data_IF_277265022494
#
_entry.id   IF_277265022494
#
_cell.length_a   1.000
_cell.length_b   1.000
_cell.length_c   1.000
_cell.angle_alpha   90.00
_cell.angle_beta   90.00
_cell.angle_gamma   90.00
#
_symmetry.space_group_name_H-M   'P 1'
#
loop_
_entity.id
_entity.type
_entity.pdbx_description
1 polymer ?
#
# COMPACT_ATOMS: atom_id res chain seq x y z
N UNK A 1 10.36 4.74 18.62
CA UNK A 1 11.25 4.59 17.59
C UNK A 1 10.97 2.93 17.78
N UNK A 2 10.07 2.51 17.53
CA UNK A 2 9.90 0.69 17.06
C UNK A 2 9.12 0.91 15.39
N UNK A 3 8.64 1.87 15.48
CA UNK A 3 7.71 1.69 13.84
C UNK A 3 8.92 2.03 12.97
N UNK A 4 10.10 3.00 13.16
CA UNK A 4 10.69 3.20 11.73
C UNK A 4 11.27 1.92 11.61
N UNK A 5 11.70 1.36 12.79
CA UNK A 5 12.52 0.22 11.94
C UNK A 5 11.97 -1.19 11.50
N UNK A 6 10.71 -1.44 11.99
CA UNK A 6 9.81 -2.35 10.81
C UNK A 6 8.77 -1.79 9.92
N UNK A 7 9.45 -0.30 9.77
CA UNK A 7 8.92 -0.49 8.28
C UNK A 7 10.00 -0.50 7.44
N UNK A 8 11.29 -0.20 7.52
CA UNK A 8 12.20 -0.58 7.13
C UNK A 8 13.01 -2.16 6.56
N UNK A 9 12.63 -3.22 7.69
CA UNK A 9 12.32 -4.33 7.81
C UNK A 9 11.27 -5.18 6.54
N UNK A 10 10.24 -4.41 6.54
CA UNK A 10 9.05 -4.82 5.81
C UNK A 10 9.17 -4.57 4.49
N UNK A 11 10.00 -3.53 4.40
CA UNK A 11 9.75 -2.71 3.11
C UNK A 11 11.03 -3.46 2.10
N UNK A 12 12.29 -3.71 2.73
CA UNK A 12 13.33 -4.47 2.18
C UNK A 12 13.66 -5.39 1.24
N UNK A 13 12.30 -6.48 1.79
CA UNK A 13 12.24 -7.39 0.47
C UNK A 13 11.36 -7.09 -0.25
N UNK A 14 10.37 -6.16 -0.46
CA UNK A 14 9.62 -5.53 -1.80
C UNK A 14 9.70 -5.37 -2.18
N UNK A 15 10.73 -4.50 -1.84
CA UNK A 15 11.60 -3.46 -2.68
C UNK A 15 12.33 -3.54 -3.79
N UNK A 16 12.34 -3.74 -5.09
CA UNK A 16 12.97 -4.46 -6.31
C UNK A 16 13.40 -2.96 -6.35
N UNK A 17 14.52 -2.88 -6.79
CA UNK A 17 15.16 -1.41 -7.82
C UNK A 17 14.45 -1.07 -8.98
N UNK A 18 13.85 0.66 -9.55
CA UNK A 18 13.19 0.75 -10.49
C UNK A 18 11.81 0.62 -9.80
N UNK A 19 11.13 0.32 -9.01
CA UNK A 19 9.50 -0.01 -8.47
C UNK A 19 9.52 1.62 -7.84
N UNK A 20 8.01 2.16 -8.73
CA UNK A 20 7.77 3.12 -8.35
C UNK A 20 6.71 3.54 -7.17
N UNK A 21 7.03 4.18 -6.08
CA UNK A 21 6.14 3.89 -4.66
C UNK A 21 5.60 5.62 -4.41
N UNK A 22 3.94 5.55 -4.26
CA UNK A 22 3.65 6.59 -3.96
C UNK A 22 3.21 6.76 -2.56
N UNK A 23 3.57 8.02 -1.91
CA UNK A 23 3.81 8.28 -0.65
C UNK A 23 3.01 9.68 -0.21
N UNK A 24 2.40 9.60 0.60
CA UNK A 24 1.31 10.53 1.23
C UNK A 24 2.32 11.37 2.48
N UNK A 25 2.68 10.12 3.17
CA UNK A 25 3.77 10.91 4.05
C UNK A 25 5.51 11.39 4.07
N UNK A 26 5.68 12.28 4.01
CA UNK A 26 6.79 13.14 3.58
C UNK A 26 8.74 12.71 4.29
N UNK A 27 8.16 12.20 5.34
CA UNK A 27 8.93 12.21 6.52
C UNK A 27 10.81 11.40 5.89
N UNK A 28 11.87 12.84 6.60
CA UNK A 28 13.07 13.08 5.71
C UNK A 28 13.89 11.68 5.70
N UNK A 29 13.53 10.38 6.83
CA UNK A 29 14.19 8.77 7.06
C UNK A 29 13.73 7.76 6.08
N UNK A 30 12.18 7.82 6.01
CA UNK A 30 11.66 7.18 4.75
C UNK A 30 12.23 7.37 3.33
N UNK A 31 12.40 9.07 3.10
CA UNK A 31 13.02 9.21 1.72
C UNK A 31 14.01 9.10 1.55
N UNK A 32 14.91 8.78 2.30
CA UNK A 32 16.44 8.61 2.37
C UNK A 32 16.47 7.05 2.36
N UNK A 33 15.87 5.96 3.24
CA UNK A 33 16.04 5.01 2.77
C UNK A 33 15.26 4.00 1.49
N UNK A 34 14.14 5.08 1.26
CA UNK A 34 13.52 4.78 0.10
C UNK A 34 14.33 5.00 -1.21
N UNK A 35 15.05 6.02 -1.19
CA UNK A 35 16.25 6.45 -2.35
C UNK A 35 17.50 5.97 -2.12
N UNK A 36 18.12 4.92 -0.88
CA UNK A 36 19.36 4.08 -0.88
C UNK A 36 18.84 2.99 -1.70
N UNK A 37 17.84 2.51 -1.80
CA UNK A 37 17.46 1.12 -2.57
C UNK A 37 17.17 1.50 -4.07
N UNK A 38 17.26 2.67 -4.61
CA UNK A 38 16.72 3.08 -5.95
C UNK A 38 15.32 3.20 -6.21
N UNK A 39 14.35 3.08 -5.43
CA UNK A 39 13.12 3.62 -5.59
C UNK A 39 12.45 5.09 -6.06
N UNK A 40 11.88 5.02 -7.17
CA UNK A 40 11.45 6.19 -7.78
C UNK A 40 10.10 6.59 -6.94
N UNK A 41 10.40 8.18 -5.69
CA UNK A 41 9.63 8.15 -4.86
C UNK A 41 7.92 9.47 -5.78
N UNK A 42 6.93 9.32 -6.08
CA UNK A 42 5.96 9.71 -6.37
C UNK A 42 5.51 10.33 -5.36
N UNK A 43 5.21 11.77 -4.77
CA UNK A 43 4.47 12.47 -4.34
C UNK A 43 2.74 12.67 -5.12
N UNK A 44 2.38 12.26 -3.94
CA UNK A 44 0.78 12.59 -4.19
C UNK A 44 0.99 14.30 -3.93
N UNK A 45 -0.61 15.36 -4.79
CA UNK A 45 -0.85 16.55 -4.09
C UNK A 45 -1.54 16.60 -2.99
N UNK A 46 -1.93 17.50 -2.34
CA UNK A 46 -2.57 17.21 -1.59
C UNK A 46 -3.78 17.56 -1.58
N UNK A 47 -4.73 16.32 -0.83
CA UNK A 47 -6.39 15.78 -0.51
C UNK A 47 -6.29 15.47 -1.88
N UNK A 48 -5.60 14.37 -2.50
CA UNK A 48 -5.53 13.80 -3.71
C UNK A 48 -5.55 12.09 -3.58
N UNK A 49 -7.13 11.68 -3.02
CA UNK A 49 -7.22 10.28 -2.52
C UNK A 49 -7.20 9.64 -3.80
N UNK A 50 -8.31 10.21 -5.05
CA UNK A 50 -8.03 9.35 -6.32
C UNK A 50 -7.08 9.27 -6.65
N UNK A 51 -5.36 9.92 -6.88
CA UNK A 51 -4.64 9.18 -7.02
C UNK A 51 -4.12 8.80 -6.55
N UNK A 52 -4.32 7.95 -5.24
CA UNK A 52 -3.38 6.73 -4.80
C UNK A 52 -3.76 5.64 -4.53
N UNK A 53 -3.46 4.79 -5.35
CA UNK A 53 -4.60 3.08 -5.58
C UNK A 53 -4.57 2.21 -4.32
N UNK A 54 -3.85 2.98 -3.37
CA UNK A 54 -4.26 1.82 -2.06
C UNK A 54 -5.46 1.90 -1.97
N UNK A 55 -6.37 3.50 -2.02
CA UNK A 55 -7.46 3.81 -1.44
C UNK A 55 -8.72 2.97 -2.33
N UNK A 56 -8.91 2.42 -3.28
CA UNK A 56 -9.69 1.18 -4.10
C UNK A 56 -9.02 0.15 -3.09
N UNK A 57 -8.46 -0.23 -3.44
CA UNK A 57 -7.92 -1.48 -2.26
C UNK A 57 -8.58 -1.53 -0.61
N UNK A 58 -8.45 -0.48 -0.09
CA UNK A 58 -9.12 0.00 0.79
C UNK A 58 -10.52 0.28 0.83
N UNK A 59 -10.85 0.48 -0.13
CA UNK A 59 -12.67 0.50 0.23
C UNK A 59 -12.96 -1.08 -0.28
N UNK A 60 -12.01 -2.25 -1.08
CA UNK A 60 -13.09 -2.69 -1.09
C UNK A 60 -12.67 -3.94 0.27
N UNK A 61 -11.48 -4.01 0.82
CA UNK A 61 -11.21 -4.48 2.21
C UNK A 61 -12.35 -4.11 3.60
N UNK A 62 -12.51 -2.89 3.72
CA UNK A 62 -13.87 -2.21 4.28
C UNK A 62 -14.70 -3.21 4.31
N UNK A 63 -15.77 -3.08 2.87
CA UNK A 63 -16.52 -4.11 2.54
C UNK A 63 -16.27 -4.99 3.05
N UNK A 64 -15.53 -5.95 2.45
CA UNK A 64 -15.27 -7.45 3.11
C UNK A 64 -15.29 -7.81 4.25
N UNK A 65 -14.33 -6.62 5.30
CA UNK A 65 -14.31 -7.15 6.73
C UNK A 65 -16.00 -6.66 7.06
N UNK A 66 -16.38 -5.78 6.98
CA UNK A 66 -17.65 -5.51 6.97
C UNK A 66 -18.91 -6.79 7.21
N UNK A 67 -18.87 -7.73 6.04
CA UNK A 67 -19.68 -8.51 5.28
C UNK A 67 -19.02 -10.16 6.57
N UNK A 68 -17.85 -10.05 7.17
CA UNK A 68 -16.89 -11.08 7.83
C UNK A 68 -17.66 -10.63 9.08
N UNK A 69 -18.14 -9.28 9.75
CA UNK A 69 -18.37 -9.44 11.11
C UNK A 69 -17.89 -9.94 11.97
N UNK A 70 -16.27 -9.98 12.01
CA UNK A 70 -15.22 -10.32 13.01
C UNK A 70 -15.53 -9.26 14.39
N UNK A 71 -15.44 -9.64 15.85
CA UNK A 71 -15.79 -8.76 17.04
C UNK A 71 -14.68 -8.54 17.82
N UNK A 72 -13.78 -9.88 17.27
CA UNK A 72 -12.21 -9.98 17.98
C UNK A 72 -11.09 -9.50 17.40
N UNK A 73 -9.75 -9.08 18.00
CA UNK A 73 -8.78 -8.54 17.36
C UNK A 73 -8.44 -9.51 16.49
N UNK A 74 -8.45 -10.82 16.74
CA UNK A 74 -7.31 -11.74 16.36
C UNK A 74 -8.25 -12.56 15.34
N UNK A 75 -9.56 -12.40 15.50
CA UNK A 75 -10.74 -12.68 14.33
C UNK A 75 -10.64 -11.84 13.23
N UNK A 76 -10.74 -10.34 12.98
CA UNK A 76 -10.27 -9.14 12.21
C UNK A 76 -8.93 -9.20 11.69
N UNK A 77 -7.47 -9.83 11.94
CA UNK A 77 -6.64 -10.05 11.90
C UNK A 77 -6.67 -11.20 10.73
N UNK A 78 -7.21 -12.50 11.06
CA UNK A 78 -7.72 -13.76 10.40
C UNK A 78 -8.53 -13.09 9.56
N UNK A 79 -9.33 -12.80 9.21
CA UNK A 79 -10.23 -12.41 8.38
C UNK A 79 -9.41 -11.29 7.25
N UNK A 80 -8.87 -10.27 7.64
CA UNK A 80 -7.53 -9.46 6.65
C UNK A 80 -6.86 -10.66 5.68
N UNK A 81 -5.85 -11.36 6.64
CA UNK A 81 -5.20 -12.59 5.85
C UNK A 81 -6.11 -12.85 4.80
N UNK A 82 -7.07 -13.59 4.87
CA UNK A 82 -7.63 -14.36 3.99
C UNK A 82 -8.26 -13.64 3.13
N UNK A 83 -8.77 -12.36 3.60
CA UNK A 83 -9.29 -11.26 2.17
C UNK A 83 -7.88 -10.81 1.18
N UNK A 84 -6.87 -10.52 1.90
CA UNK A 84 -5.88 -10.25 1.11
C UNK A 84 -5.31 -11.75 -0.03
N UNK A 85 -6.04 -12.26 0.32
CA UNK A 85 -5.49 -13.65 -0.81
C UNK A 85 -6.43 -13.55 -1.63
N UNK A 86 -7.63 -13.15 -1.87
CA UNK A 86 -8.64 -12.61 -2.77
C UNK A 86 -8.02 -11.89 -4.03
N UNK A 87 -7.34 -10.94 -3.64
CA UNK A 87 -6.81 -10.07 -4.24
C UNK A 87 -5.76 -10.49 -5.71
N UNK A 88 -6.52 -10.48 -6.69
CA UNK A 88 -5.11 -10.53 -7.97
C UNK A 88 -4.30 -10.01 -8.36
N UNK A 89 -3.17 -10.10 -9.05
CA UNK A 89 -2.37 -9.55 -9.70
C UNK A 89 -2.58 -8.40 -10.83
N UNK A 90 -3.96 -8.87 -11.42
CA UNK A 90 -4.17 -8.16 -12.25
C UNK A 90 -5.56 -7.18 -11.93
N UNK A 91 -6.32 -7.71 -10.78
CA UNK A 91 -7.07 -5.99 -10.03
C UNK A 91 -6.12 -5.65 -9.69
N UNK A 92 -4.49 -5.40 -8.73
CA UNK A 92 -4.00 -4.61 -8.32
C UNK A 92 -3.35 -3.45 -9.62
N UNK A 93 -2.84 -4.52 -10.55
CA UNK A 93 -2.63 -3.73 -11.80
C UNK A 93 -3.33 -2.75 -12.39
N UNK A 94 -4.74 -3.14 -12.49
CA UNK A 94 -5.92 -2.12 -12.73
C UNK A 94 -6.37 -0.51 -11.55
N UNK A 95 -6.23 -1.27 -10.45
CA UNK A 95 -5.89 -0.46 -9.31
C UNK A 95 -4.73 1.09 -9.73
N UNK A 96 -3.37 0.37 -10.22
CA UNK A 96 -2.29 1.52 -10.55
C UNK A 96 -2.82 2.33 -11.91
N UNK A 97 -3.68 1.03 -12.86
CA UNK A 97 -4.12 1.67 -14.22
C UNK A 97 -5.50 3.19 -13.59
N UNK A 98 -6.12 3.07 -12.83
CA UNK A 98 -6.92 3.78 -12.91
C UNK A 98 -6.49 4.90 -11.80
N UNK A 99 -5.77 4.90 -11.34
CA UNK A 99 -4.75 6.14 -10.35
C UNK A 99 -3.95 6.96 -11.53
N UNK A 100 -4.12 6.68 -12.47
CA UNK A 100 -3.25 7.12 -13.62
C UNK A 100 -1.63 6.69 -14.00
N UNK A 101 -1.27 5.57 -13.16
CA UNK A 101 0.32 5.21 -13.22
C UNK A 101 0.62 4.38 -14.09
N UNK A 102 -0.80 3.95 -14.61
CA UNK A 102 -0.28 2.60 -15.83
C UNK A 102 0.39 4.11 -16.96
N UNK A 103 1.58 3.58 -17.33
CA UNK A 103 2.30 4.31 -18.70
C UNK A 103 1.48 3.42 -19.39
N UNK A 104 1.25 4.18 -20.99
CA UNK A 104 1.29 3.41 -22.53
C UNK A 104 2.75 3.69 -22.53
#
# INVERSE_FOLDING_TARGET
MRIRQKIQEMLRPQLIRGRRITLTHKGKAVRRALRAIGAHLLFLPKYSPDLNPIEQVFSKLKTLLRKAKARSLDAVADAIAQILKTYTPEECANYIKAAGYAST
#
